data_IF_058745349560
#
_entry.id   IF_058745349560
#
_cell.length_a   1.000
_cell.length_b   1.000
_cell.length_c   1.000
_cell.angle_alpha   90.00
_cell.angle_beta   90.00
_cell.angle_gamma   90.00
#
_symmetry.space_group_name_H-M   'P 1'
#
loop_
_entity.id
_entity.type
_entity.pdbx_description
1 polymer ?
#
# COMPACT_ATOMS: atom_id res chain seq x y z
N UNK A 1 0.68 -0.14 15.02
CA UNK A 1 0.20 -0.37 13.80
C UNK A 1 0.26 -1.94 13.68
N UNK A 2 -0.61 -2.49 13.30
CA UNK A 2 -1.00 -3.92 12.59
C UNK A 2 -0.53 -3.83 11.20
N UNK A 3 0.06 -4.35 10.88
CA UNK A 3 0.26 -5.10 9.46
C UNK A 3 -0.02 -6.26 8.83
N UNK A 4 -0.99 -6.64 8.18
CA UNK A 4 -1.70 -7.26 7.40
C UNK A 4 -1.23 -7.45 5.90
N UNK A 5 -0.97 -8.73 5.67
CA UNK A 5 -0.31 -9.32 4.08
C UNK A 5 -1.96 -9.71 3.55
N UNK A 6 -1.84 -9.22 2.31
CA UNK A 6 -3.24 -9.46 1.39
C UNK A 6 -2.63 -10.11 0.51
N UNK A 7 -3.74 -10.05 -0.37
CA UNK A 7 -2.78 -10.95 -2.36
C UNK A 7 -4.87 -10.58 -2.66
N UNK A 8 -4.92 -10.96 -4.02
CA UNK A 8 -5.96 -10.73 -4.81
C UNK A 8 -7.77 -11.21 -4.24
N UNK A 9 -6.99 -12.52 -3.74
CA UNK A 9 -8.49 -13.61 -3.34
C UNK A 9 -8.63 -12.89 -1.97
N UNK A 10 -7.79 -12.78 -1.02
CA UNK A 10 -8.39 -12.02 0.58
C UNK A 10 -8.38 -10.68 0.68
N UNK A 11 -8.32 -9.61 -0.79
CA UNK A 11 -7.86 -8.45 -0.20
C UNK A 11 -9.55 -7.94 -0.10
N UNK A 12 -10.80 -8.42 -0.39
CA UNK A 12 -12.01 -7.62 0.04
C UNK A 12 -12.11 -8.16 1.06
N UNK A 13 -12.13 -9.53 1.87
CA UNK A 13 -12.50 -10.07 3.35
C UNK A 13 -11.32 -9.02 3.72
N UNK A 14 -10.43 -8.92 3.85
CA UNK A 14 -8.84 -8.32 5.00
C UNK A 14 -9.05 -6.98 4.89
N UNK A 15 -9.72 -6.19 4.06
CA UNK A 15 -10.06 -5.11 3.74
C UNK A 15 -11.45 -4.73 4.38
N UNK A 16 -12.20 -5.54 4.23
CA UNK A 16 -13.72 -5.20 4.79
C UNK A 16 -13.67 -5.49 6.37
N UNK A 17 -12.64 -6.20 6.92
CA UNK A 17 -12.39 -6.74 8.25
C UNK A 17 -11.60 -5.53 9.05
N UNK A 18 -10.99 -4.51 8.30
CA UNK A 18 -10.18 -3.81 8.70
C UNK A 18 -10.66 -2.40 8.97
N UNK A 19 -11.50 -2.15 8.19
CA UNK A 19 -12.48 -0.95 8.10
C UNK A 19 -13.59 -1.07 9.40
N UNK A 20 -14.48 -2.15 9.45
CA UNK A 20 -15.37 -2.60 10.28
C UNK A 20 -15.00 -2.25 11.46
N UNK A 21 -13.41 -2.24 12.16
CA UNK A 21 -12.55 -1.95 13.50
C UNK A 21 -13.03 -0.52 13.48
N UNK A 22 -12.98 0.51 12.61
CA UNK A 22 -13.58 2.01 13.01
C UNK A 22 -12.10 2.64 13.07
N UNK A 23 -10.75 1.75 13.05
CA UNK A 23 -8.89 2.23 13.05
C UNK A 23 -9.05 2.68 11.63
N UNK A 24 -7.91 3.72 11.87
CA UNK A 24 -7.28 3.84 9.98
C UNK A 24 -6.78 2.99 9.46
N UNK A 25 -7.08 2.66 8.15
CA UNK A 25 -6.92 1.68 7.51
C UNK A 25 -6.01 2.11 6.23
N UNK A 26 -4.96 1.34 5.86
CA UNK A 26 -3.94 2.28 5.40
C UNK A 26 -3.57 1.04 4.18
N UNK A 27 -3.91 1.28 2.88
CA UNK A 27 -3.16 -0.14 1.86
C UNK A 27 -1.79 0.14 1.00
N UNK A 28 -1.04 -0.38 1.23
CA UNK A 28 0.27 -0.07 0.57
C UNK A 28 0.66 -1.00 -0.34
N UNK A 29 0.29 -1.09 -1.81
CA UNK A 29 0.72 -1.60 -3.12
C UNK A 29 2.16 -1.24 -3.31
N UNK A 30 3.00 -2.60 -3.22
CA UNK A 30 3.89 -2.60 -3.47
C UNK A 30 4.64 -3.77 -4.85
N UNK A 31 5.84 -3.72 -5.69
CA UNK A 31 6.68 -4.79 -5.84
C UNK A 31 6.78 -5.53 -4.79
N UNK A 32 6.39 -7.15 -4.54
CA UNK A 32 6.73 -8.07 -4.27
C UNK A 32 8.60 -8.79 -4.25
N UNK A 33 8.60 -8.81 -2.86
CA UNK A 33 9.70 -8.56 -2.52
C UNK A 33 10.96 -10.23 -3.15
N UNK A 34 12.04 -9.61 -3.84
CA UNK A 34 12.83 -10.95 -4.45
C UNK A 34 13.42 -12.04 -3.82
N UNK A 35 13.58 -13.60 -4.31
CA UNK A 35 13.88 -14.28 -2.96
C UNK A 35 15.38 -14.17 -2.47
N UNK A 36 16.55 -13.46 -3.61
CA UNK A 36 17.67 -12.59 -3.34
C UNK A 36 17.88 -11.71 -2.37
N UNK A 37 17.08 -10.44 -2.37
CA UNK A 37 17.30 -9.52 -1.47
C UNK A 37 16.42 -9.68 -0.07
N UNK A 38 14.99 -10.36 -0.52
CA UNK A 38 14.33 -10.14 0.62
C UNK A 38 13.82 -8.68 0.33
N UNK A 39 13.93 -8.00 -0.64
CA UNK A 39 13.64 -6.67 -0.47
C UNK A 39 12.64 -6.62 -2.12
N UNK A 40 11.55 -5.83 -2.42
CA UNK A 40 10.94 -5.19 -3.17
C UNK A 40 11.85 -5.25 -4.57
N UNK A 41 11.44 -6.04 -5.69
CA UNK A 41 12.26 -5.76 -6.83
C UNK A 41 12.03 -3.94 -7.62
N UNK A 42 11.35 -3.56 -7.04
CA UNK A 42 10.71 -1.85 -7.50
C UNK A 42 11.43 -0.98 -6.34
N UNK A 43 12.72 -0.37 -6.91
CA UNK A 43 13.97 0.47 -5.93
C UNK A 43 13.12 1.70 -5.70
N UNK A 44 11.94 2.24 -5.78
CA UNK A 44 11.62 3.32 -5.72
C UNK A 44 10.47 2.46 -4.28
N UNK A 45 9.73 1.60 -4.20
CA UNK A 45 9.38 0.80 -3.07
C UNK A 45 10.06 0.20 -1.85
N UNK A 46 11.72 -0.04 -2.42
CA UNK A 46 12.54 -0.12 -1.31
C UNK A 46 13.08 1.03 -0.33
N UNK A 47 12.97 2.19 -1.21
CA UNK A 47 13.09 3.60 -0.57
C UNK A 47 12.03 4.27 -0.08
N UNK A 48 10.65 3.83 -0.16
CA UNK A 48 9.42 4.35 0.47
C UNK A 48 8.80 3.21 1.34
N UNK A 49 9.07 2.22 1.51
CA UNK A 49 8.69 1.26 2.75
C UNK A 49 9.08 1.48 4.06
N UNK A 50 10.50 1.90 4.32
CA UNK A 50 11.03 2.03 5.51
C UNK A 50 10.08 3.93 6.17
N UNK A 51 9.84 4.55 5.32
CA UNK A 51 9.10 5.99 5.27
C UNK A 51 7.64 6.23 5.70
N UNK A 52 6.58 5.23 4.68
CA UNK A 52 5.36 4.80 5.08
C UNK A 52 5.07 3.99 6.05
N UNK A 53 6.15 3.42 6.49
CA UNK A 53 6.37 2.72 8.07
C UNK A 53 5.84 3.58 8.86
N UNK A 54 7.59 4.29 9.00
CA UNK A 54 7.26 5.52 10.06
C UNK A 54 6.35 6.49 10.12
N UNK A 55 5.61 6.76 8.84
CA UNK A 55 5.23 7.94 9.28
C UNK A 55 3.45 6.92 9.82
N UNK A 56 3.14 6.12 9.88
CA UNK A 56 2.00 5.48 10.02
C UNK A 56 2.17 4.75 11.73
N UNK A 57 3.13 4.17 11.75
CA UNK A 57 3.78 3.81 13.56
C UNK A 57 3.08 4.67 14.81
N UNK A 58 3.39 5.77 14.53
CA UNK A 58 2.55 6.89 15.54
C UNK A 58 0.77 6.50 15.43
N UNK A 59 0.34 6.64 14.12
CA UNK A 59 -0.87 6.80 14.31
C UNK A 59 -1.63 5.49 15.13
N UNK A 60 -2.27 5.79 15.85
CA UNK A 60 -3.06 4.77 16.98
C UNK A 60 -3.91 3.65 16.33
N UNK A 61 -3.76 2.49 17.04
CA UNK A 61 -4.42 1.46 16.54
C UNK A 61 -4.47 1.65 14.66
N UNK A 62 -3.67 2.44 13.95
CA UNK A 62 -3.69 1.91 12.45
C UNK A 62 -3.11 0.70 11.52
N UNK A 63 -4.09 0.50 10.68
CA UNK A 63 -3.54 -0.87 10.30
C UNK A 63 -3.10 -1.56 8.63
N UNK A 64 -2.61 -1.18 8.39
CA UNK A 64 -2.09 -1.16 7.09
C UNK A 64 -1.92 -2.91 6.90
N UNK A 65 -2.59 -2.99 5.72
CA UNK A 65 -2.33 -3.73 4.19
C UNK A 65 -1.78 -3.70 3.17
N UNK A 66 -0.73 -5.40 3.67
CA UNK A 66 0.54 -4.65 2.20
C UNK A 66 -0.06 -5.57 1.20
N UNK A 67 0.00 -5.41 0.01
CA UNK A 67 -0.45 -5.70 -1.39
C UNK A 67 0.52 -5.90 -2.50
N UNK A 68 1.13 -6.41 -2.39
CA UNK A 68 2.06 -6.74 -3.39
C UNK A 68 1.62 -7.34 -4.76
N UNK A 69 2.33 -6.49 -5.65
CA UNK A 69 1.67 -6.55 -7.22
C UNK A 69 1.92 -7.51 -8.04
N UNK A 70 2.97 -8.67 -7.14
CA UNK A 70 3.66 -9.51 -8.15
C UNK A 70 4.96 -9.35 -8.73
N UNK A 71 5.27 -10.48 -9.27
CA UNK A 71 6.69 -10.08 -9.92
C UNK A 71 6.98 -8.91 -10.92
N UNK A 72 7.78 -8.66 -11.61
CA UNK A 72 7.98 -7.05 -11.95
C UNK A 72 7.05 -7.57 -13.63
N UNK A 73 7.65 -8.63 -14.17
CA UNK A 73 6.98 -8.92 -15.34
C UNK A 73 5.53 -8.79 -15.57
N UNK A 74 4.62 -9.08 -14.41
CA UNK A 74 3.43 -9.04 -14.37
C UNK A 74 2.90 -7.73 -13.80
N UNK A 75 3.79 -6.94 -13.35
CA UNK A 75 2.78 -5.23 -13.60
C UNK A 75 3.66 -4.90 -14.77
N UNK A 76 4.94 -4.47 -14.59
CA UNK A 76 5.38 -3.68 -15.61
C UNK A 76 4.74 -3.86 -17.25
N UNK A 77 4.10 -2.72 -18.05
CA UNK A 77 3.28 -2.64 -18.78
C UNK A 77 2.03 -3.33 -19.04
N UNK A 78 1.28 -4.25 -17.96
CA UNK A 78 0.28 -4.52 -17.64
C UNK A 78 -0.68 -3.32 -17.53
N UNK A 79 -1.55 -3.34 -18.09
CA UNK A 79 -2.35 -2.38 -18.13
C UNK A 79 -3.95 -3.08 -17.33
N UNK A 80 -3.98 -4.27 -18.03
CA UNK A 80 -4.90 -5.40 -16.93
C UNK A 80 -4.94 -5.77 -15.81
N UNK A 81 -3.50 -5.59 -15.04
CA UNK A 81 -3.24 -5.69 -13.95
C UNK A 81 -4.34 -5.89 -12.61
N UNK A 82 -5.20 -6.73 -12.31
CA UNK A 82 -6.09 -6.35 -11.12
C UNK A 82 -6.08 -5.62 -10.67
N UNK A 83 -5.20 -5.12 -9.86
CA UNK A 83 -5.13 -3.63 -8.88
C UNK A 83 -5.10 -2.34 -9.53
N UNK A 84 -4.63 -1.81 -10.84
CA UNK A 84 -4.88 -1.02 -12.08
C UNK A 84 -6.38 -1.11 -12.32
N UNK A 85 -6.74 -2.39 -12.82
CA UNK A 85 -7.95 -2.30 -13.20
C UNK A 85 -9.34 -1.70 -11.81
N UNK A 86 -8.92 -2.58 -11.22
CA UNK A 86 -10.21 -2.54 -9.76
C UNK A 86 -10.25 -1.24 -8.90
N UNK A 87 -8.81 -0.20 -8.38
CA UNK A 87 -8.07 0.49 -7.93
C UNK A 87 -7.90 1.50 -8.49
N UNK A 88 -7.92 1.67 -9.64
CA UNK A 88 -6.90 3.01 -10.67
C UNK A 88 -5.63 3.11 -9.95
N UNK A 89 -4.82 2.16 -9.54
CA UNK A 89 -3.45 1.76 -8.66
C UNK A 89 -2.72 2.12 -10.16
N UNK A 90 -1.91 3.73 -10.06
CA UNK A 90 -1.18 3.95 -11.52
C UNK A 90 0.16 3.51 -11.70
N UNK A 91 0.99 3.53 -10.68
CA UNK A 91 2.28 3.19 -10.35
C UNK A 91 2.87 2.86 -8.83
N UNK A 92 3.99 1.88 -8.46
CA UNK A 92 4.17 1.32 -7.19
C UNK A 92 5.50 2.23 -7.00
N UNK A 93 5.48 2.57 -5.69
CA UNK A 93 4.50 2.58 -4.49
C UNK A 93 3.38 3.43 -4.89
N UNK A 94 2.28 2.80 -4.22
CA UNK A 94 1.09 3.44 -3.91
C UNK A 94 0.08 3.32 -2.64
N UNK A 95 0.14 4.64 -1.74
CA UNK A 95 -0.64 4.30 -0.42
C UNK A 95 -1.75 4.83 -0.55
N UNK A 96 -2.50 4.09 -0.27
CA UNK A 96 -4.41 4.48 -0.11
C UNK A 96 -4.58 4.70 1.28
N UNK A 97 -5.66 5.76 1.63
CA UNK A 97 -6.57 5.73 2.82
C UNK A 97 -7.25 5.06 2.39
N UNK A 98 -8.26 3.81 3.40
CA UNK A 98 -9.24 2.89 3.06
C UNK A 98 -10.55 3.18 3.61
N UNK A 99 -11.63 3.30 3.42
CA UNK A 99 -12.80 3.41 4.31
C UNK A 99 -13.84 2.73 4.03
N UNK A 100 -14.61 2.37 4.29
CA UNK A 100 -16.05 2.08 4.21
C UNK A 100 -16.74 2.33 3.24
N UNK A 101 -16.26 3.36 2.18
CA UNK A 101 -16.77 3.63 1.13
C UNK A 101 -15.92 3.49 -0.06
N UNK A 102 -14.90 2.82 0.05
CA UNK A 102 -13.82 2.43 -0.61
C UNK A 102 -12.18 3.14 -0.64
N UNK A 103 -11.54 3.01 -1.38
CA UNK A 103 -10.79 3.94 -1.90
C UNK A 103 -10.54 5.05 -2.06
N UNK A 104 -9.83 5.55 -0.64
CA UNK A 104 -10.34 7.32 -0.74
C UNK A 104 -8.72 8.42 -1.48
N UNK A 105 -7.87 8.85 -0.40
CA UNK A 105 -6.91 9.68 -0.90
C UNK A 105 -5.40 8.46 -0.96
N UNK A 106 -5.09 8.72 -2.26
CA UNK A 106 -3.96 7.86 -2.30
C UNK A 106 -2.40 9.13 -2.59
N UNK A 107 -1.54 8.39 -2.14
CA UNK A 107 -0.29 8.61 -2.91
C UNK A 107 0.44 8.19 -3.63
N UNK A 108 1.47 8.31 -4.56
CA UNK A 108 1.63 7.77 -5.82
C UNK A 108 3.50 7.90 -5.02
N UNK A 109 4.57 7.06 -5.94
CA UNK A 109 5.30 7.13 -6.48
C UNK A 109 6.16 7.85 -5.55
N UNK A 110 7.10 8.76 -6.07
CA UNK A 110 7.91 9.49 -4.81
C UNK A 110 7.14 10.29 -4.09
N UNK A 111 5.73 10.64 -4.00
CA UNK A 111 5.21 10.82 -2.73
C UNK A 111 5.22 10.14 -1.89
N UNK A 112 5.18 8.87 -2.15
CA UNK A 112 5.12 7.96 -0.56
C UNK A 112 6.87 7.99 -0.13
N UNK A 113 7.69 8.49 -0.86
CA UNK A 113 8.73 8.62 -0.20
C UNK A 113 9.15 10.48 0.32
N UNK A 114 8.10 11.49 0.44
CA UNK A 114 7.78 12.56 0.76
C UNK A 114 7.23 12.44 1.68
N UNK A 115 8.07 12.84 2.86
CA UNK A 115 8.11 12.64 4.88
C UNK A 115 6.95 13.78 4.90
N UNK A 116 6.95 14.85 4.49
CA UNK A 116 6.04 16.12 4.63
C UNK A 116 4.51 15.46 4.01
N UNK A 117 4.40 15.15 2.86
CA UNK A 117 3.21 14.68 1.96
C UNK A 117 2.80 13.67 3.21
N UNK A 118 3.71 12.43 3.53
CA UNK A 118 3.45 11.33 4.38
C UNK A 118 2.51 11.45 5.43
N UNK A 119 3.21 12.57 6.21
CA UNK A 119 2.89 13.09 7.61
C UNK A 119 1.39 13.88 7.57
N UNK A 120 1.14 14.62 6.77
CA UNK A 120 -0.28 15.19 6.24
C UNK A 120 -0.93 14.21 5.55
N UNK A 121 -0.77 13.16 5.01
CA UNK A 121 -0.93 12.17 4.38
C UNK A 121 -1.91 11.60 5.72
N UNK A 122 -1.16 10.80 6.88
CA UNK A 122 -1.66 9.96 7.95
C UNK A 122 -2.30 10.70 9.06
N UNK A 123 -2.23 12.12 8.64
CA UNK A 123 -2.85 12.85 9.98
C UNK A 123 -2.07 13.29 11.03
N UNK A 124 -0.95 13.24 11.37
CA UNK A 124 -0.05 13.98 11.79
C UNK A 124 0.44 14.87 11.84
#
# INVERSE_FOLDING_TARGET
MKSVRVNIENFDQEVSKAVETGNPVFVLFFGTETPETSESWCPDCVIADPLVRKAIIPVQNAILLEAPVGARNEWKGNTTHPYRVRFNVPAIPTLFKWSAAGPGEKLVEEECADVNKLAKFVGN
#
